data_IF_803615062926
#
_entry.id   IF_803615062926
#
_cell.length_a   1.000
_cell.length_b   1.000
_cell.length_c   1.000
_cell.angle_alpha   90.00
_cell.angle_beta   90.00
_cell.angle_gamma   90.00
#
_symmetry.space_group_name_H-M   'P 1'
#
loop_
_entity.id
_entity.type
_entity.pdbx_description
1 polymer ?
#
# COMPACT_ATOMS: atom_id res chain seq x y z
N UNK A 1 28.58 -29.46 77.20
CA UNK A 1 27.34 -28.12 76.71
C UNK A 1 27.80 -27.01 75.84
N UNK A 2 28.94 -26.27 76.09
CA UNK A 2 28.98 -25.65 75.46
C UNK A 2 29.16 -25.83 73.56
N UNK A 3 29.60 -26.40 73.20
CA UNK A 3 30.59 -27.55 71.84
C UNK A 3 28.65 -27.73 71.21
N UNK A 4 27.71 -28.18 71.58
CA UNK A 4 26.52 -28.55 71.05
C UNK A 4 26.08 -27.19 70.27
N UNK A 5 26.08 -26.05 71.72
CA UNK A 5 25.90 -24.75 70.74
C UNK A 5 26.06 -23.94 69.97
N UNK A 6 27.84 -23.96 70.05
CA UNK A 6 28.22 -23.65 68.53
C UNK A 6 28.08 -24.50 67.48
N UNK A 7 27.96 -25.15 67.45
CA UNK A 7 27.53 -26.42 66.34
C UNK A 7 26.09 -26.14 65.67
N UNK A 8 24.96 -25.97 66.39
CA UNK A 8 23.48 -25.12 66.36
C UNK A 8 23.86 -23.84 65.99
N UNK A 9 24.53 -22.81 66.49
CA UNK A 9 24.61 -21.71 65.34
C UNK A 9 25.25 -21.47 64.49
N UNK A 10 26.10 -22.43 64.23
CA UNK A 10 26.99 -22.79 62.65
C UNK A 10 26.20 -23.27 61.98
N UNK A 11 25.00 -24.33 62.15
CA UNK A 11 24.03 -24.51 61.46
C UNK A 11 23.08 -24.07 61.16
N UNK A 12 22.72 -23.12 61.91
CA UNK A 12 21.87 -22.20 61.93
C UNK A 12 22.24 -20.89 60.93
N UNK A 13 23.66 -20.58 61.00
CA UNK A 13 24.04 -19.18 60.42
C UNK A 13 24.56 -19.87 58.68
N UNK A 14 24.66 -21.14 58.48
CA UNK A 14 24.65 -21.67 57.50
C UNK A 14 23.34 -21.82 56.77
N UNK A 15 22.10 -22.21 57.31
CA UNK A 15 20.50 -22.25 56.79
C UNK A 15 20.23 -20.83 56.46
N UNK A 16 20.75 -19.79 57.26
CA UNK A 16 20.22 -18.40 56.97
C UNK A 16 21.20 -18.40 55.73
N UNK A 17 22.17 -18.15 55.63
CA UNK A 17 23.12 -17.71 54.38
C UNK A 17 22.45 -18.71 52.74
N UNK A 18 22.14 -19.30 53.27
CA UNK A 18 21.38 -20.85 52.18
C UNK A 18 19.65 -20.22 51.54
N UNK A 19 18.79 -19.66 52.46
CA UNK A 19 17.42 -18.89 52.73
C UNK A 19 18.09 -17.54 51.89
N UNK A 20 18.18 -17.00 51.61
CA UNK A 20 18.88 -15.75 51.34
C UNK A 20 19.24 -15.91 49.65
N UNK A 21 20.65 -17.02 49.31
CA UNK A 21 20.58 -17.33 48.26
C UNK A 21 19.72 -17.64 47.18
N UNK A 22 18.80 -18.79 47.93
CA UNK A 22 17.10 -19.18 47.38
C UNK A 22 16.35 -17.87 46.76
N UNK A 23 16.29 -16.87 48.12
CA UNK A 23 15.27 -15.94 47.73
C UNK A 23 15.49 -14.68 46.45
N UNK A 24 17.09 -14.79 46.44
CA UNK A 24 18.03 -13.63 45.06
C UNK A 24 17.74 -14.47 43.82
N UNK A 25 18.13 -15.88 44.57
CA UNK A 25 17.62 -16.65 43.09
C UNK A 25 16.37 -16.39 42.59
N UNK A 26 15.24 -16.67 43.10
CA UNK A 26 13.94 -16.74 43.07
C UNK A 26 13.65 -15.14 42.16
N UNK A 27 14.27 -14.46 43.62
CA UNK A 27 13.88 -12.84 42.92
C UNK A 27 13.83 -12.96 41.69
N UNK A 28 15.31 -13.09 41.30
CA UNK A 28 16.50 -12.68 39.94
C UNK A 28 15.04 -13.56 39.08
N UNK A 29 14.76 -14.91 38.83
CA UNK A 29 13.99 -15.40 38.16
C UNK A 29 12.70 -14.80 37.96
N UNK A 30 12.26 -14.41 39.14
CA UNK A 30 10.91 -13.47 39.04
C UNK A 30 10.93 -12.50 38.12
N UNK A 31 12.11 -11.20 38.36
CA UNK A 31 11.98 -10.11 37.65
C UNK A 31 12.68 -10.51 36.33
N UNK A 32 13.04 -11.69 35.75
CA UNK A 32 13.58 -11.69 34.61
C UNK A 32 12.14 -12.00 33.60
N UNK A 33 11.28 -13.10 34.23
CA UNK A 33 10.18 -13.25 33.86
C UNK A 33 8.82 -12.10 33.51
N UNK A 34 9.29 -11.09 34.33
CA UNK A 34 8.48 -9.72 34.58
C UNK A 34 8.72 -9.42 33.38
N UNK A 35 10.36 -9.23 33.03
CA UNK A 35 11.12 -7.75 31.86
C UNK A 35 10.72 -9.16 30.87
N UNK A 36 10.49 -10.23 30.86
CA UNK A 36 9.94 -11.18 29.43
C UNK A 36 8.89 -10.81 29.23
N UNK A 37 8.10 -10.44 29.56
CA UNK A 37 5.94 -10.45 29.77
C UNK A 37 6.22 -8.48 29.25
N UNK A 38 6.49 -7.95 30.22
CA UNK A 38 6.80 -6.17 29.44
C UNK A 38 7.11 -6.28 27.94
N UNK A 39 8.56 -6.84 27.54
CA UNK A 39 8.76 -6.69 26.15
C UNK A 39 8.30 -7.44 25.22
N UNK A 40 7.71 -8.68 25.98
CA UNK A 40 6.55 -9.22 24.10
C UNK A 40 5.16 -8.05 24.80
N UNK A 41 4.28 -7.42 25.61
CA UNK A 41 3.42 -6.42 25.69
C UNK A 41 3.44 -5.41 24.75
N UNK A 42 4.92 -5.05 24.98
CA UNK A 42 5.62 -3.40 24.42
C UNK A 42 5.01 -3.73 22.97
N UNK A 43 5.95 -5.25 22.86
CA UNK A 43 6.13 -5.13 20.92
C UNK A 43 4.83 -5.90 20.42
N UNK A 44 4.00 -6.27 20.99
CA UNK A 44 2.48 -6.32 20.73
C UNK A 44 1.67 -5.37 20.70
N UNK A 45 1.69 -4.61 21.11
CA UNK A 45 1.65 -2.78 21.78
C UNK A 45 1.97 -2.25 20.12
N UNK A 46 3.44 -2.30 19.97
CA UNK A 46 3.97 -1.47 18.75
C UNK A 46 3.51 -2.49 17.27
N UNK A 47 3.47 -3.59 17.70
CA UNK A 47 2.44 -4.30 16.18
C UNK A 47 1.32 -3.97 15.64
N UNK A 48 0.56 -3.86 16.82
CA UNK A 48 -0.90 -3.23 16.90
C UNK A 48 -1.09 -1.76 16.86
N UNK A 49 -0.26 -0.91 16.99
CA UNK A 49 0.11 0.50 16.56
C UNK A 49 0.31 0.85 14.98
N UNK A 50 1.25 -0.44 14.75
CA UNK A 50 2.06 -0.51 13.32
C UNK A 50 0.74 -0.77 11.86
N UNK A 51 -0.40 -2.50 12.54
CA UNK A 51 -1.42 -2.53 11.61
C UNK A 51 -2.23 -1.45 11.69
N UNK A 52 -3.01 -0.46 13.01
CA UNK A 52 -3.74 0.53 12.99
C UNK A 52 -3.35 1.51 12.28
N UNK A 53 -2.16 1.98 12.10
CA UNK A 53 -1.65 3.32 11.07
C UNK A 53 -1.76 2.51 9.62
N UNK A 54 -1.34 1.30 9.57
CA UNK A 54 -0.95 0.45 7.60
C UNK A 54 -2.94 0.69 7.50
N UNK A 55 -3.80 0.00 8.35
CA UNK A 55 -5.38 0.44 8.22
C UNK A 55 -5.96 1.70 8.21
N UNK A 56 -5.40 2.72 8.74
CA UNK A 56 -5.70 4.09 8.71
C UNK A 56 -5.44 4.52 7.51
N UNK A 57 -4.05 4.48 6.82
CA UNK A 57 -3.61 4.72 5.40
C UNK A 57 -4.00 4.26 4.19
N UNK A 58 -4.52 2.94 4.24
CA UNK A 58 -5.45 2.26 3.30
C UNK A 58 -7.07 2.81 3.33
N UNK A 59 -7.44 3.06 4.36
CA UNK A 59 -9.07 4.19 4.52
C UNK A 59 -8.58 5.16 3.68
N UNK A 60 -7.81 5.93 4.19
CA UNK A 60 -7.51 7.20 3.83
C UNK A 60 -7.49 7.24 1.97
N UNK A 61 -6.45 6.92 1.85
CA UNK A 61 -6.72 6.21 0.48
C UNK A 61 -8.03 5.77 -0.23
N UNK A 62 -8.66 4.76 0.13
CA UNK A 62 -10.21 4.78 -0.16
C UNK A 62 -10.82 5.49 -0.11
N UNK A 63 -11.09 6.30 0.87
CA UNK A 63 -11.74 7.90 0.75
C UNK A 63 -11.63 8.76 -0.24
N UNK A 64 -10.19 8.96 -0.11
CA UNK A 64 -9.58 9.67 -1.24
C UNK A 64 -10.62 9.36 -2.74
N UNK A 65 -10.49 7.85 -2.86
CA UNK A 65 -10.80 7.71 -4.55
C UNK A 65 -12.32 8.30 -4.26
N UNK A 66 -13.06 8.02 -3.07
CA UNK A 66 -14.58 8.05 -3.28
C UNK A 66 -14.81 9.66 -3.09
N UNK A 67 -13.98 10.35 -2.78
CA UNK A 67 -14.27 12.02 -2.75
C UNK A 67 -14.18 12.17 -4.49
N UNK A 68 -13.07 12.35 -4.66
CA UNK A 68 -12.69 12.42 -6.23
C UNK A 68 -13.74 11.56 -7.25
N UNK A 69 -14.51 10.36 -6.53
CA UNK A 69 -16.15 10.31 -7.57
C UNK A 69 -17.14 10.84 -7.28
N UNK A 70 -17.10 11.54 -6.04
CA UNK A 70 -18.45 11.61 -5.56
C UNK A 70 -18.76 13.16 -6.16
N UNK A 71 -17.75 13.96 -6.50
CA UNK A 71 -17.60 14.94 -6.29
C UNK A 71 -19.09 15.51 -7.91
N UNK A 72 -19.98 16.60 -7.60
CA UNK A 72 -20.87 16.41 -8.40
C UNK A 72 -20.61 16.85 -10.35
N UNK A 73 -19.04 17.13 -10.61
CA UNK A 73 -18.66 17.54 -11.56
C UNK A 73 -17.77 16.33 -12.66
N UNK A 74 -18.21 15.27 -12.39
CA UNK A 74 -17.38 14.35 -13.07
C UNK A 74 -17.56 13.88 -14.61
N UNK A 75 -17.02 14.03 -15.04
CA UNK A 75 -16.71 13.79 -16.42
C UNK A 75 -16.43 12.37 -17.03
N UNK A 76 -17.33 11.71 -17.25
CA UNK A 76 -16.84 9.80 -17.54
C UNK A 76 -16.20 9.88 -19.35
N UNK A 77 -15.24 9.21 -19.67
CA UNK A 77 -15.07 9.09 -20.92
C UNK A 77 -14.49 7.71 -21.09
N UNK A 78 -15.48 7.14 -21.83
CA UNK A 78 -14.89 5.63 -22.14
C UNK A 78 -14.12 5.75 -23.09
N UNK A 79 -13.05 4.80 -22.97
CA UNK A 79 -11.73 4.45 -23.92
C UNK A 79 -12.24 3.59 -24.53
N UNK A 80 -12.19 2.75 -25.65
CA UNK A 80 -12.85 1.83 -26.78
C UNK A 80 -11.57 0.71 -26.76
N UNK A 81 -11.77 -0.93 -26.59
CA UNK A 81 -10.31 -1.87 -28.03
C UNK A 81 -10.46 -1.22 -28.82
N UNK A 82 -9.13 -0.99 -29.66
CA UNK A 82 -8.47 -1.09 -30.99
C UNK A 82 -8.63 -2.77 -31.96
N UNK A 83 -8.49 -2.79 -32.78
CA UNK A 83 -8.52 -3.65 -33.91
C UNK A 83 -7.29 -5.07 -32.92
N UNK A 84 -6.35 -4.62 -32.31
CA UNK A 84 -5.37 -5.46 -31.24
C UNK A 84 -5.70 -5.99 -30.38
N UNK A 85 -6.69 -5.30 -29.71
CA UNK A 85 -6.93 -5.83 -28.23
C UNK A 85 -8.97 -5.32 -28.28
N UNK A 86 -9.65 -5.81 -29.31
CA UNK A 86 -11.28 -5.50 -29.56
C UNK A 86 -12.35 -5.25 -27.93
N UNK A 87 -11.79 -6.53 -27.30
CA UNK A 87 -12.43 -6.72 -26.14
C UNK A 87 -12.23 -5.65 -24.85
N UNK A 88 -11.09 -4.65 -25.32
CA UNK A 88 -10.13 -4.09 -24.09
C UNK A 88 -11.72 -2.98 -23.84
N UNK A 89 -11.78 -2.92 -22.70
CA UNK A 89 -12.47 -1.39 -22.37
C UNK A 89 -11.68 -0.24 -21.25
N UNK A 90 -11.77 0.85 -21.60
CA UNK A 90 -11.42 1.36 -20.57
C UNK A 90 -12.41 2.80 -19.73
N UNK A 91 -12.22 3.34 -18.76
CA UNK A 91 -12.91 4.18 -18.10
C UNK A 91 -12.29 5.28 -17.48
N UNK A 92 -12.14 6.68 -17.66
CA UNK A 92 -11.49 7.30 -16.88
C UNK A 92 -12.67 8.62 -16.09
N UNK A 93 -12.98 8.31 -15.31
CA UNK A 93 -13.66 9.56 -14.24
C UNK A 93 -12.60 10.43 -13.87
N UNK A 94 -13.26 11.38 -14.47
CA UNK A 94 -12.24 12.89 -14.68
C UNK A 94 -13.31 14.10 -13.54
N UNK A 95 -12.57 14.18 -12.29
CA UNK A 95 -13.41 15.52 -11.86
C UNK A 95 -12.45 16.45 -11.83
N UNK A 96 -13.30 17.82 -12.83
CA UNK A 96 -12.82 18.36 -13.13
C UNK A 96 -12.56 19.82 -11.93
N UNK A 97 -13.52 19.75 -10.83
CA UNK A 97 -13.03 20.14 -9.56
C UNK A 97 -11.90 20.15 -9.21
N UNK A 98 -11.46 19.20 -8.61
CA UNK A 98 -10.23 18.18 -7.98
C UNK A 98 -9.04 18.50 -9.32
N UNK A 99 -9.32 18.45 -10.63
CA UNK A 99 -8.42 17.75 -11.43
C UNK A 99 -7.74 16.79 -11.23
N UNK A 100 -8.70 15.50 -10.60
CA UNK A 100 -8.00 14.24 -9.94
C UNK A 100 -8.93 13.34 -11.25
N UNK A 101 -8.31 12.61 -11.36
CA UNK A 101 -9.25 10.92 -12.14
C UNK A 101 -8.42 9.93 -11.65
N UNK A 102 -9.52 8.87 -12.03
CA UNK A 102 -9.49 7.61 -11.60
C UNK A 102 -9.57 6.39 -13.24
N UNK A 103 -8.38 6.26 -13.63
CA UNK A 103 -9.01 5.61 -14.49
C UNK A 103 -8.81 4.07 -14.25
N UNK A 104 -9.74 3.20 -15.34
CA UNK A 104 -10.49 1.86 -14.83
C UNK A 104 -9.73 1.16 -16.11
N UNK A 105 -9.57 -0.19 -16.27
CA UNK A 105 -9.65 -1.08 -17.41
C UNK A 105 -10.17 -1.88 -17.24
N UNK A 106 -10.67 -3.34 -17.70
CA UNK A 106 -11.42 -4.24 -17.93
C UNK A 106 -10.74 -5.10 -19.31
N UNK A 107 -10.27 -6.23 -19.34
CA UNK A 107 -10.26 -6.97 -20.53
C UNK A 107 -9.06 -6.68 -20.88
N UNK A 108 -8.06 -6.05 -20.75
CA UNK A 108 -6.93 -5.43 -21.14
C UNK A 108 -5.79 -7.01 -21.19
N UNK A 109 -5.23 -6.76 -22.46
CA UNK A 109 -4.31 -8.06 -22.10
C UNK A 109 -3.43 -8.05 -21.07
N UNK A 110 -2.95 -9.10 -21.20
CA UNK A 110 -1.66 -9.02 -19.69
C UNK A 110 -0.41 -8.92 -20.06
N UNK A 111 0.62 -8.00 -20.36
CA UNK A 111 1.73 -7.61 -20.96
C UNK A 111 3.00 -9.05 -20.66
N UNK A 112 3.61 -9.28 -21.53
CA UNK A 112 4.96 -10.25 -21.31
C UNK A 112 5.45 -10.06 -20.54
N UNK A 113 6.56 -10.58 -19.92
CA UNK A 113 7.47 -10.38 -18.93
C UNK A 113 8.57 -9.19 -18.68
N UNK A 114 8.75 -9.05 -20.09
CA UNK A 114 9.39 -7.66 -20.51
C UNK A 114 8.67 -6.21 -21.06
N UNK A 115 7.31 -6.56 -21.14
CA UNK A 115 6.76 -5.35 -21.48
C UNK A 115 5.88 -4.77 -19.94
N UNK A 116 5.03 -3.36 -20.28
CA UNK A 116 4.45 -3.01 -19.64
C UNK A 116 3.40 -2.01 -20.30
N UNK A 117 2.06 -2.36 -20.01
CA UNK A 117 1.02 -0.93 -20.03
C UNK A 117 1.17 0.16 -19.78
N UNK A 118 1.33 1.40 -20.71
CA UNK A 118 1.10 2.56 -20.14
C UNK A 118 0.02 3.47 -20.33
N UNK A 119 -0.17 4.73 -19.23
CA UNK A 119 -1.69 5.38 -19.61
C UNK A 119 -1.00 6.34 -19.84
N UNK A 120 -1.69 7.20 -21.14
CA UNK A 120 -1.57 8.42 -22.01
C UNK A 120 -2.66 9.25 -21.78
N UNK A 121 -2.06 10.80 -21.39
CA UNK A 121 -2.99 11.67 -21.62
C UNK A 121 -2.46 12.38 -22.75
N UNK A 122 -3.53 12.70 -23.55
CA UNK A 122 -3.16 13.41 -24.82
C UNK A 122 -3.67 15.03 -24.82
N UNK A 123 -2.81 16.03 -24.75
CA UNK A 123 -2.66 17.52 -25.34
C UNK A 123 -2.78 17.94 -26.45
N UNK A 124 -3.54 18.11 -27.18
CA UNK A 124 -3.59 17.98 -28.56
C UNK A 124 -3.09 16.57 -28.98
N UNK A 125 -1.99 17.03 -29.89
CA UNK A 125 -1.64 16.06 -30.51
C UNK A 125 0.24 15.84 -29.64
N UNK A 126 0.30 16.10 -28.47
CA UNK A 126 1.03 15.54 -27.36
C UNK A 126 0.97 14.73 -26.56
N UNK A 127 1.43 13.54 -26.46
CA UNK A 127 1.52 12.62 -25.34
C UNK A 127 2.16 12.51 -23.67
N UNK A 128 1.17 12.76 -22.95
CA UNK A 128 1.97 13.17 -21.51
C UNK A 128 1.58 12.04 -20.81
N UNK A 129 2.88 11.43 -20.06
CA UNK A 129 3.03 10.00 -18.82
C UNK A 129 1.47 10.18 -18.22
N UNK A 130 0.96 9.55 -17.63
CA UNK A 130 0.06 9.12 -16.64
C UNK A 130 0.52 8.17 -15.96
N UNK A 131 1.42 7.16 -16.42
CA UNK A 131 2.08 6.10 -15.78
C UNK A 131 2.39 4.94 -16.44
N UNK A 132 2.12 3.76 -15.48
CA UNK A 132 2.76 2.52 -15.93
C UNK A 132 1.67 1.71 -15.21
N UNK A 133 0.48 0.79 -15.64
CA UNK A 133 -0.39 0.02 -15.50
C UNK A 133 -0.20 -1.00 -14.42
N UNK A 134 -0.56 -1.41 -13.64
CA UNK A 134 -0.71 -2.85 -12.84
C UNK A 134 -2.14 -3.68 -13.04
N UNK A 135 -1.96 -4.52 -12.91
CA UNK A 135 -2.93 -5.50 -13.22
C UNK A 135 -2.90 -6.03 -11.26
N UNK A 136 -4.20 -6.26 -11.17
CA UNK A 136 -4.77 -6.61 -9.92
C UNK A 136 -4.74 -8.68 -10.13
N UNK A 137 -5.48 -9.17 -8.77
CA UNK A 137 -5.52 -10.61 -8.78
C UNK A 137 -6.62 -10.80 -9.98
N UNK A 138 -7.81 -9.94 -9.97
CA UNK A 138 -8.59 -10.33 -10.49
C UNK A 138 -8.83 -10.02 -12.47
N UNK A 139 -7.63 -9.36 -12.49
CA UNK A 139 -7.27 -8.99 -13.80
C UNK A 139 -7.71 -7.83 -14.54
N UNK A 140 -8.37 -6.96 -13.43
CA UNK A 140 -8.85 -5.54 -13.40
C UNK A 140 -7.59 -4.56 -12.97
N UNK A 141 -7.89 -2.89 -13.64
CA UNK A 141 -6.74 -1.99 -13.37
C UNK A 141 -7.67 -0.85 -12.70
N UNK A 142 -6.81 -0.52 -11.84
CA UNK A 142 -7.02 0.52 -11.72
C UNK A 142 -6.05 1.68 -11.07
N UNK A 143 -6.22 2.98 -11.75
CA UNK A 143 -4.81 3.65 -11.67
C UNK A 143 -5.65 5.07 -10.94
N UNK A 144 -5.10 5.75 -9.75
CA UNK A 144 -4.98 7.29 -9.63
C UNK A 144 -4.53 8.12 -10.48
N UNK A 145 -4.91 9.43 -10.87
CA UNK A 145 -4.02 10.59 -11.47
C UNK A 145 -4.25 11.60 -10.61
N UNK A 146 -3.45 12.13 -9.75
CA UNK A 146 -3.37 13.02 -9.05
C UNK A 146 -3.36 14.36 -9.26
N UNK A 147 -3.16 14.88 -10.76
CA UNK A 147 -2.94 15.98 -11.27
C UNK A 147 -3.41 15.96 -12.37
N UNK A 148 -4.68 16.17 -13.07
CA UNK A 148 -4.71 16.47 -14.54
C UNK A 148 -4.22 17.98 -15.13
N UNK A 149 -2.98 18.43 -15.20
CA UNK A 149 -2.58 19.69 -15.49
C UNK A 149 -2.97 19.99 -17.07
N UNK A 150 -3.65 21.44 -16.86
CA UNK A 150 -4.24 22.09 -17.94
C UNK A 150 -5.39 20.81 -18.68
N UNK A 151 -6.24 20.86 -17.79
CA UNK A 151 -7.63 19.70 -18.02
C UNK A 151 -8.45 20.39 -19.60
N UNK A 152 -8.00 21.74 -19.29
CA UNK A 152 -9.09 21.84 -20.47
C UNK A 152 -8.61 21.64 -22.09
N UNK A 153 -7.27 21.22 -22.25
CA UNK A 153 -6.84 21.06 -23.43
C UNK A 153 -6.10 19.88 -23.77
N UNK A 154 -6.59 19.08 -22.55
CA UNK A 154 -6.99 16.85 -22.83
C UNK A 154 -7.88 16.68 -23.56
N UNK A 155 -7.71 16.11 -24.98
CA UNK A 155 -8.03 16.18 -25.60
C UNK A 155 -8.61 14.76 -25.96
N UNK A 156 -7.75 13.65 -25.43
CA UNK A 156 -7.81 11.63 -25.82
C UNK A 156 -7.30 11.28 -24.30
N UNK A 157 -7.35 10.30 -23.96
CA UNK A 157 -6.52 8.95 -23.07
C UNK A 157 -6.30 7.97 -23.98
N UNK A 158 -5.07 7.35 -24.23
CA UNK A 158 -4.67 6.27 -24.44
C UNK A 158 -3.85 4.98 -23.67
N UNK A 159 -3.81 3.93 -23.85
CA UNK A 159 -3.20 3.22 -23.73
C UNK A 159 -2.54 2.28 -24.25
N UNK A 160 -0.95 2.15 -24.32
CA UNK A 160 0.23 1.68 -25.06
C UNK A 160 0.84 0.70 -24.71
N UNK A 161 1.30 -0.70 -25.36
CA UNK A 161 2.50 -1.63 -24.79
C UNK A 161 3.58 -1.38 -24.93
N UNK A 162 4.35 -1.24 -23.27
CA UNK A 162 5.25 -0.51 -24.04
C UNK A 162 6.76 -0.97 -23.72
N UNK A 163 8.13 -1.07 -23.70
CA UNK A 163 9.05 -1.84 -23.09
C UNK A 163 8.71 -1.71 -21.43
N UNK A 164 9.45 -2.74 -20.82
CA UNK A 164 9.46 -2.58 -19.14
C UNK A 164 10.60 -1.52 -18.68
N UNK A 165 9.48 -0.81 -18.02
CA UNK A 165 10.21 0.40 -17.34
C UNK A 165 9.23 2.16 -17.23
N UNK A 166 8.94 1.28 -18.51
CA UNK A 166 8.16 2.43 -19.61
C UNK A 166 9.16 3.32 -20.68
N UNK A 167 8.52 4.11 -21.27
CA UNK A 167 9.00 5.08 -21.90
C UNK A 167 8.13 6.53 -21.74
N UNK A 168 9.40 7.72 -22.21
CA UNK A 168 8.80 9.20 -21.99
C UNK A 168 8.41 9.60 -22.78
N UNK A 169 7.62 8.55 -24.38
CA UNK A 169 6.72 8.95 -25.13
C UNK A 169 6.25 7.71 -25.77
N UNK A 170 5.04 7.58 -26.47
CA UNK A 170 4.73 5.87 -26.91
C UNK A 170 5.44 5.53 -28.16
N UNK A 171 5.53 4.44 -27.84
CA UNK A 171 6.32 3.63 -28.36
C UNK A 171 5.95 2.36 -29.42
N UNK A 172 5.15 1.62 -28.64
CA UNK A 172 4.13 0.26 -28.51
C UNK A 172 3.19 0.32 -29.47
N UNK A 173 2.62 -0.32 -29.13
CA UNK A 173 0.96 -0.91 -29.63
C UNK A 173 0.14 -0.24 -28.96
N UNK A 174 -0.93 0.38 -29.52
CA UNK A 174 -2.26 1.19 -28.57
C UNK A 174 -3.24 -0.42 -28.54
N UNK A 175 -3.70 -0.29 -27.43
CA UNK A 175 -4.80 -0.87 -26.88
C UNK A 175 -6.24 -0.58 -27.50
N UNK A 176 -6.02 0.91 -26.17
CA UNK A 176 -7.27 1.88 -26.10
C UNK A 176 -7.33 3.19 -26.15
N UNK A 177 -7.79 3.48 -27.25
CA UNK A 177 -8.00 5.35 -27.49
C UNK A 177 -9.36 5.66 -27.54
N UNK A 178 -9.41 7.20 -26.50
CA UNK A 178 -10.80 7.51 -26.97
C UNK A 178 -10.31 9.28 -26.52
N UNK A 179 -11.31 9.88 -27.43
CA UNK A 179 -11.47 11.27 -27.29
C UNK A 179 -11.97 12.04 -25.88
N UNK A 180 -12.04 13.15 -25.04
CA UNK A 180 -12.41 13.20 -24.46
C UNK A 180 -13.77 14.79 -24.57
N UNK A 181 -14.62 13.79 -25.17
CA UNK A 181 -15.70 14.74 -25.82
C UNK A 181 -16.27 16.13 -25.02
N UNK A 182 -15.69 17.57 -25.58
CA UNK A 182 -16.00 18.56 -24.71
C UNK A 182 -18.24 18.47 -25.14
N UNK A 183 -18.52 18.51 -24.17
CA UNK A 183 -20.06 18.68 -23.61
C UNK A 183 -20.30 19.96 -23.92
#
# INVERSE_FOLDING_TARGET
MLENARLRWRRISWGLAFAVVVFAVGFSFYSVSLHNRINVLNKQMEISEQVVQELESELEKKNEIIKTVQSPQIRLVNLKGLDIAPDAEGKVLWNLEQNKAVFLAFDLPKPPADKVNQLWMLKGNQPVDAGLLSFKEDGAILRLLDTIRDGENLTAFAVTLEPKGGVPQPTGDMYLLDTVTRG
#
